data_IF_401882631916
#
_entry.id   IF_401882631916
#
_cell.length_a   1.000
_cell.length_b   1.000
_cell.length_c   1.000
_cell.angle_alpha   90.00
_cell.angle_beta   90.00
_cell.angle_gamma   90.00
#
_symmetry.space_group_name_H-M   'P 1'
#
loop_
_entity.id
_entity.type
_entity.pdbx_description
1 polymer ?
#
# COMPACT_ATOMS: atom_id res chain seq x y z
N UNK A 1 -37.00 -3.64 -5.32
CA UNK A 1 -35.98 -3.04 -5.81
C UNK A 1 -34.88 -4.79 -6.06
N UNK A 2 -34.71 -4.63 -7.13
CA UNK A 2 -33.47 -5.82 -7.41
C UNK A 2 -32.43 -5.25 -7.57
N UNK A 3 -31.60 -5.37 -6.52
CA UNK A 3 -30.28 -4.44 -6.18
C UNK A 3 -29.27 -5.41 -7.27
N UNK A 4 -29.48 -6.63 -7.14
CA UNK A 4 -28.39 -7.41 -7.84
C UNK A 4 -28.60 -7.40 -9.39
N UNK A 5 -29.79 -7.25 -10.14
CA UNK A 5 -29.81 -7.00 -11.19
C UNK A 5 -29.35 -5.32 -11.23
N UNK A 6 -29.53 -4.16 -11.03
CA UNK A 6 -29.25 -3.43 -11.41
C UNK A 6 -27.46 -3.40 -10.77
N UNK A 7 -26.52 -4.16 -10.11
CA UNK A 7 -25.38 -3.99 -9.73
C UNK A 7 -24.63 -4.79 -10.93
N UNK A 8 -25.68 -6.12 -11.42
CA UNK A 8 -24.96 -6.51 -12.80
C UNK A 8 -25.20 -5.26 -13.83
N UNK A 9 -26.38 -5.06 -14.03
CA UNK A 9 -26.11 -3.69 -15.54
C UNK A 9 -25.38 -2.87 -15.35
N UNK A 10 -25.21 -2.20 -14.50
CA UNK A 10 -23.55 -1.51 -14.09
C UNK A 10 -22.56 -1.86 -14.26
N UNK A 11 -21.99 -3.35 -13.76
CA UNK A 11 -20.80 -3.87 -14.09
C UNK A 11 -20.54 -4.11 -15.52
N UNK A 12 -21.88 -4.79 -16.72
CA UNK A 12 -21.63 -4.94 -17.83
C UNK A 12 -21.75 -3.89 -18.37
N UNK A 13 -21.98 -2.36 -18.07
CA UNK A 13 -22.03 -1.43 -18.76
C UNK A 13 -20.64 -0.95 -18.46
N UNK A 14 -19.75 -1.38 -17.83
CA UNK A 14 -17.88 -0.78 -17.16
C UNK A 14 -17.57 -1.81 -17.90
N UNK A 15 -17.58 -3.27 -18.25
CA UNK A 15 -16.94 -4.23 -19.44
C UNK A 15 -17.32 -3.74 -20.93
N UNK A 16 -18.68 -3.19 -21.32
CA UNK A 16 -18.35 -2.99 -22.77
C UNK A 16 -17.79 -1.50 -22.98
N UNK A 17 -18.31 -0.83 -21.88
CA UNK A 17 -16.86 0.58 -21.92
C UNK A 17 -15.48 0.62 -22.41
N UNK A 18 -15.03 -0.91 -22.18
CA UNK A 18 -13.63 -1.23 -21.74
C UNK A 18 -13.41 -0.53 -20.32
N UNK A 19 -13.95 0.19 -19.30
CA UNK A 19 -13.68 0.71 -18.33
C UNK A 19 -13.38 -0.04 -16.85
N UNK A 20 -14.11 -1.48 -16.83
CA UNK A 20 -14.24 -2.51 -15.99
C UNK A 20 -12.27 -2.80 -15.72
N UNK A 21 -12.03 -2.70 -14.25
CA UNK A 21 -10.59 -2.81 -13.85
C UNK A 21 -10.09 -4.54 -13.50
N UNK A 22 -9.54 -5.06 -14.04
CA UNK A 22 -8.99 -6.71 -13.27
C UNK A 22 -7.52 -5.94 -12.41
N UNK A 23 -7.32 -6.28 -11.40
CA UNK A 23 -6.42 -6.43 -10.52
C UNK A 23 -5.21 -7.84 -10.47
N UNK A 24 -4.27 -7.37 -10.93
CA UNK A 24 -2.70 -7.84 -11.76
C UNK A 24 -2.52 -9.00 -9.98
N UNK A 25 -2.83 -9.95 -9.79
CA UNK A 25 -2.84 -10.96 -8.64
C UNK A 25 -0.91 -11.27 -8.64
N UNK A 26 -0.48 -10.30 -8.16
CA UNK A 26 1.49 -10.16 -8.19
C UNK A 26 2.14 -11.01 -6.43
N UNK A 27 3.03 -11.72 -6.63
CA UNK A 27 3.79 -11.84 -5.72
C UNK A 27 5.32 -11.18 -6.19
N UNK A 28 5.92 -9.86 -5.12
CA UNK A 28 6.68 -9.02 -5.64
C UNK A 28 7.67 -10.62 -4.75
N UNK A 29 9.35 -10.54 -5.82
CA UNK A 29 10.43 -11.08 -5.12
C UNK A 29 11.37 -10.72 -4.61
N UNK A 30 11.74 -10.90 -3.40
CA UNK A 30 13.08 -10.04 -2.91
C UNK A 30 14.61 -10.16 -3.54
N UNK A 31 14.83 -9.19 -3.82
CA UNK A 31 16.41 -9.57 -4.30
C UNK A 31 16.34 -9.65 -5.89
N UNK A 32 15.04 -9.70 -6.86
CA UNK A 32 14.76 -9.39 -8.19
C UNK A 32 14.05 -9.00 -8.26
N UNK A 33 13.82 -7.36 -7.88
CA UNK A 33 13.02 -6.22 -8.24
C UNK A 33 13.81 -5.94 -9.86
N UNK A 34 13.02 -5.66 -10.73
CA UNK A 34 11.19 -5.46 -10.67
C UNK A 34 10.37 -6.54 -11.19
N UNK A 35 10.84 -7.49 -11.06
CA UNK A 35 10.57 -9.13 -10.97
C UNK A 35 9.54 -9.49 -9.99
N UNK A 36 8.27 -10.07 -10.80
CA UNK A 36 7.51 -10.38 -9.57
C UNK A 36 6.96 -12.13 -10.20
N UNK A 37 6.32 -12.45 -9.66
CA UNK A 37 4.97 -13.42 -10.37
C UNK A 37 3.95 -13.10 -10.25
N UNK A 38 3.19 -13.35 -11.45
CA UNK A 38 1.89 -13.00 -11.70
C UNK A 38 1.05 -14.80 -11.48
N UNK A 39 0.09 -14.70 -10.79
CA UNK A 39 -1.21 -15.73 -10.66
C UNK A 39 -1.96 -15.48 -11.30
N UNK A 40 -1.94 -14.39 -12.23
CA UNK A 40 -3.26 -14.62 -13.16
C UNK A 40 -3.59 -15.74 -13.73
N UNK A 41 -3.00 -16.29 -14.31
CA UNK A 41 -2.99 -17.59 -14.79
C UNK A 41 -3.06 -19.11 -14.11
N UNK A 42 -3.31 -19.98 -14.69
CA UNK A 42 -3.62 -21.04 -13.79
C UNK A 42 -2.23 -22.02 -13.51
N UNK A 43 -0.90 -21.43 -13.58
CA UNK A 43 0.52 -21.92 -13.13
C UNK A 43 0.67 -19.85 -12.80
N UNK A 44 1.78 -20.20 -11.66
CA UNK A 44 2.31 -19.06 -11.89
C UNK A 44 3.54 -18.29 -13.14
N UNK A 45 4.19 -17.37 -13.46
CA UNK A 45 4.45 -16.56 -14.35
C UNK A 45 5.57 -15.54 -13.58
N UNK A 46 6.86 -15.62 -14.67
CA UNK A 46 7.72 -14.46 -13.89
C UNK A 46 7.33 -12.84 -14.70
N UNK A 47 7.08 -11.87 -14.40
CA UNK A 47 6.80 -10.48 -14.79
C UNK A 47 7.90 -9.85 -14.36
N UNK A 48 7.48 -8.41 -15.67
CA UNK A 48 8.73 -7.26 -14.93
C UNK A 48 7.24 -6.28 -14.48
N UNK A 49 7.66 -5.51 -13.47
CA UNK A 49 6.50 -4.46 -12.90
C UNK A 49 6.99 -3.75 -13.63
N UNK A 50 6.46 -2.28 -14.25
CA UNK A 50 6.67 -1.55 -14.98
C UNK A 50 6.18 -0.06 -14.07
N UNK A 51 5.04 -0.56 -13.01
CA UNK A 51 4.41 0.91 -12.66
C UNK A 51 4.33 0.54 -10.87
N UNK A 52 5.73 0.43 -10.48
CA UNK A 52 5.44 0.15 -9.37
C UNK A 52 5.82 1.68 -8.74
N UNK A 53 5.38 1.87 -7.06
CA UNK A 53 5.40 3.00 -6.35
C UNK A 53 6.63 3.25 -6.12
N UNK A 54 7.58 1.71 -5.43
CA UNK A 54 8.71 1.86 -5.03
C UNK A 54 9.87 1.87 -6.32
N UNK A 55 10.18 3.26 -6.80
CA UNK A 55 10.83 3.72 -7.81
C UNK A 55 12.58 3.22 -7.22
N UNK A 56 12.79 3.58 -5.84
CA UNK A 56 14.49 3.52 -5.72
C UNK A 56 14.43 1.69 -5.40
N UNK A 57 13.22 0.92 -5.31
CA UNK A 57 13.60 -0.34 -4.74
C UNK A 57 13.84 -0.44 -3.50
N UNK A 58 13.19 0.92 -2.82
CA UNK A 58 13.80 0.71 -0.74
C UNK A 58 12.71 -0.24 0.12
N UNK A 59 11.93 -0.93 -0.78
CA UNK A 59 11.26 -2.19 -0.04
C UNK A 59 12.52 -3.43 -0.11
N UNK A 60 13.43 -3.65 -0.63
CA UNK A 60 13.95 -4.41 -0.75
C UNK A 60 15.36 -4.58 -0.08
N UNK A 61 15.35 -2.92 -0.17
CA UNK A 61 16.78 -2.45 1.26
C UNK A 61 17.09 -3.22 2.15
N UNK A 62 18.27 -3.93 2.35
CA UNK A 62 18.19 -5.10 3.61
C UNK A 62 18.33 -3.76 5.07
N UNK A 63 18.60 -2.70 4.93
CA UNK A 63 18.46 -1.51 6.33
C UNK A 63 16.95 -1.95 6.23
N UNK A 64 16.22 -1.18 5.57
CA UNK A 64 14.52 -1.21 5.89
C UNK A 64 14.04 -2.56 6.27
N UNK A 65 14.41 -3.32 5.88
CA UNK A 65 13.46 -4.82 6.04
C UNK A 65 14.30 -4.69 7.66
N UNK A 66 15.44 -4.68 8.09
CA UNK A 66 16.46 -5.21 9.24
C UNK A 66 15.72 -4.51 10.65
N UNK A 67 15.30 -2.98 10.19
CA UNK A 67 14.72 -2.03 11.02
C UNK A 67 13.33 -2.28 11.23
N UNK A 68 12.75 -2.81 10.25
CA UNK A 68 11.23 -3.23 10.08
C UNK A 68 11.10 -4.32 11.18
N UNK A 69 11.85 -5.55 10.97
CA UNK A 69 12.04 -6.12 11.85
C UNK A 69 12.47 -6.67 13.03
N UNK A 70 13.40 -5.54 13.29
CA UNK A 70 13.83 -4.96 14.77
C UNK A 70 12.28 -4.46 15.72
N UNK A 71 11.73 -3.77 15.01
CA UNK A 71 10.28 -2.90 15.54
C UNK A 71 9.51 -4.22 15.87
N UNK A 72 9.20 -4.92 14.52
CA UNK A 72 8.25 -6.38 15.07
C UNK A 72 8.61 -7.16 16.04
N UNK A 73 9.96 -7.26 16.47
CA UNK A 73 10.18 -7.97 17.18
C UNK A 73 10.19 -7.55 18.63
N UNK A 74 10.33 -6.11 19.12
CA UNK A 74 9.79 -5.55 20.11
C UNK A 74 8.98 -4.63 20.38
N UNK A 75 7.71 -4.47 19.56
CA UNK A 75 6.55 -3.79 19.72
C UNK A 75 5.62 -4.47 18.80
N UNK A 76 5.72 -5.94 17.96
CA UNK A 76 4.26 -6.84 17.52
C UNK A 76 4.15 -5.94 16.19
N UNK A 77 3.19 -6.10 15.78
CA UNK A 77 2.34 -5.98 14.90
C UNK A 77 1.48 -5.34 15.00
N UNK A 78 1.02 -4.32 14.13
CA UNK A 78 -0.18 -3.39 13.94
C UNK A 78 -0.22 -1.75 15.23
N UNK A 79 -0.96 -1.11 15.18
CA UNK A 79 -1.43 -0.03 16.24
C UNK A 79 -1.90 -0.35 17.15
N UNK A 80 -2.68 -1.43 17.11
CA UNK A 80 -3.88 -1.54 18.13
C UNK A 80 -4.60 -0.62 18.93
N UNK A 81 -5.11 0.33 17.68
CA UNK A 81 -6.45 1.10 17.82
C UNK A 81 -6.26 2.16 16.32
N UNK A 82 -7.19 2.68 16.43
CA UNK A 82 -7.11 4.37 16.20
C UNK A 82 -6.62 4.99 16.81
N UNK A 83 -5.79 6.27 15.82
CA UNK A 83 -4.65 6.96 16.49
C UNK A 83 -5.49 8.34 17.39
N UNK A 84 -7.09 8.34 17.52
CA UNK A 84 -7.16 9.25 18.49
C UNK A 84 -7.78 8.56 20.00
N UNK A 85 -7.72 6.96 20.24
CA UNK A 85 -7.76 6.23 20.71
C UNK A 85 -6.38 5.49 21.94
N UNK A 86 -5.67 4.69 20.73
CA UNK A 86 -4.86 3.88 21.43
C UNK A 86 -4.01 3.54 20.47
N UNK A 87 -4.10 3.92 18.95
CA UNK A 87 -3.42 3.59 18.15
C UNK A 87 -2.21 4.45 17.02
N UNK A 88 -2.09 5.68 17.99
CA UNK A 88 -0.77 6.71 17.94
C UNK A 88 0.05 5.55 18.73
N UNK A 89 0.76 5.51 18.03
CA UNK A 89 2.15 4.67 18.56
C UNK A 89 3.43 5.67 18.45
N UNK A 90 4.65 5.71 18.63
CA UNK A 90 5.70 5.66 18.90
C UNK A 90 6.43 6.60 17.62
N UNK A 91 6.67 5.04 16.95
CA UNK A 91 6.77 5.59 15.48
C UNK A 91 6.09 6.52 14.54
N UNK A 92 4.96 6.63 14.59
CA UNK A 92 4.25 7.25 14.06
C UNK A 92 4.42 8.72 14.33
N UNK A 93 4.59 9.23 15.48
CA UNK A 93 5.32 10.31 15.69
C UNK A 93 6.67 10.58 15.25
N UNK A 94 7.40 9.62 15.31
CA UNK A 94 8.77 9.93 15.09
C UNK A 94 8.69 10.18 13.33
N UNK A 95 8.14 9.37 13.01
CA UNK A 95 8.19 9.60 11.44
C UNK A 95 7.58 11.06 11.15
N UNK A 96 6.10 11.33 11.80
CA UNK A 96 5.68 12.58 11.46
C UNK A 96 6.97 13.79 11.70
N UNK A 97 7.81 13.84 12.70
CA UNK A 97 8.75 14.91 13.04
C UNK A 97 9.64 14.70 11.87
N UNK A 98 10.11 13.32 11.58
CA UNK A 98 11.42 13.44 10.38
C UNK A 98 10.90 14.26 8.81
N UNK A 99 9.23 13.67 9.00
CA UNK A 99 8.67 14.03 7.37
C UNK A 99 8.95 15.66 7.36
N UNK A 100 8.30 16.46 8.50
CA UNK A 100 8.24 17.41 9.20
C UNK A 100 9.65 18.56 8.70
N UNK A 101 10.50 17.55 9.92
CA UNK A 101 11.82 18.42 9.25
C UNK A 101 12.53 18.34 7.84
N UNK A 102 12.14 17.15 7.04
CA UNK A 102 12.85 16.65 5.81
C UNK A 102 12.10 17.91 5.03
N UNK A 103 11.02 18.29 5.05
CA UNK A 103 9.73 19.43 4.13
C UNK A 103 10.32 20.95 4.68
N UNK A 104 10.47 21.11 5.84
CA UNK A 104 10.89 22.15 6.90
C UNK A 104 9.51 22.96 6.62
N UNK A 105 8.72 21.76 7.21
CA UNK A 105 7.29 22.28 7.76
C UNK A 105 7.10 22.42 9.41
N UNK A 106 6.45 22.60 9.63
CA UNK A 106 6.24 23.33 11.05
C UNK A 106 5.63 21.89 11.59
N UNK A 107 5.05 20.89 11.08
CA UNK A 107 4.20 19.63 11.15
C UNK A 107 4.17 18.44 10.24
N UNK A 108 3.85 17.29 10.31
CA UNK A 108 3.25 16.71 9.41
C UNK A 108 2.16 15.26 10.25
N UNK A 109 1.48 14.92 9.41
CA UNK A 109 0.39 14.05 9.77
C UNK A 109 0.62 13.13 8.90
N UNK A 110 0.58 12.08 9.26
CA UNK A 110 0.19 10.21 8.82
C UNK A 110 -1.08 9.65 8.52
N UNK A 111 -1.32 9.48 7.48
CA UNK A 111 -3.04 8.90 6.96
C UNK A 111 -2.25 7.38 6.20
N UNK A 112 -3.34 6.57 6.37
CA UNK A 112 -3.43 5.33 5.68
C UNK A 112 -2.90 4.73 4.48
N UNK A 113 -3.64 6.16 3.11
CA UNK A 113 -2.86 6.06 1.90
C UNK A 113 -3.54 7.42 1.90
N UNK A 114 -2.30 7.47 -0.04
CA UNK A 114 -2.63 9.00 -0.30
C UNK A 114 -3.65 9.32 -0.85
N UNK A 115 -4.55 8.30 -1.22
CA UNK A 115 -6.25 8.88 -1.32
C UNK A 115 -7.14 9.72 -0.35
N UNK A 116 -6.65 9.20 0.65
CA UNK A 116 -7.35 9.59 1.98
C UNK A 116 -6.81 10.64 2.50
N UNK A 117 -5.44 10.65 2.76
CA UNK A 117 -4.58 12.11 2.73
C UNK A 117 -5.43 13.09 2.00
N UNK A 118 -5.59 13.14 0.31
CA UNK A 118 -5.95 13.86 -0.30
C UNK A 118 -7.24 14.32 -0.27
N UNK A 119 -8.55 12.94 0.41
CA UNK A 119 -9.64 13.81 0.42
C UNK A 119 -10.39 14.26 1.85
N UNK A 120 -9.10 13.91 2.71
CA UNK A 120 -9.47 14.90 3.99
C UNK A 120 -8.55 16.03 4.48
N UNK A 121 -7.93 16.52 3.52
CA UNK A 121 -7.26 18.09 3.09
C UNK A 121 -7.68 18.98 2.90
#
# INVERSE_FOLDING_TARGET
>A
MDFDALFSDQLDLLKKEGNYRIFAELERQCGAFPKAKSYDKNSPENVTVWCSNDYLGMGQSQIVKDAMKSVIDTNGCGAGGTRNISGTNHHHVLLERELADLHRKEAALLFTSGYVSNWAS
#
